data_IF_366607920476
#
_entry.id   IF_366607920476
#
_cell.length_a   1.000
_cell.length_b   1.000
_cell.length_c   1.000
_cell.angle_alpha   90.00
_cell.angle_beta   90.00
_cell.angle_gamma   90.00
#
_symmetry.space_group_name_H-M   'P 1'
#
loop_
_entity.id
_entity.type
_entity.pdbx_description
1 polymer ?
#
# COMPACT_ATOMS: atom_id res chain seq x y z
N UNK A 1 -5.21 -8.80 -29.12
CA UNK A 1 -3.82 -7.82 -29.45
C UNK A 1 -4.04 -6.99 -28.03
N UNK A 2 -3.12 -6.97 -27.30
CA UNK A 2 -2.94 -5.85 -26.75
C UNK A 2 -2.45 -4.60 -26.99
N UNK A 3 -2.53 -3.59 -26.67
CA UNK A 3 -2.02 -2.35 -26.95
C UNK A 3 -1.54 -1.63 -25.88
N UNK A 4 -0.09 -1.45 -26.08
CA UNK A 4 0.89 -0.88 -24.96
C UNK A 4 0.94 0.88 -25.30
N UNK A 5 1.64 1.16 -24.40
CA UNK A 5 2.22 2.56 -24.72
C UNK A 5 3.71 2.55 -24.13
N UNK A 6 5.02 2.89 -24.84
CA UNK A 6 5.82 3.06 -24.71
C UNK A 6 6.27 3.90 -23.83
N UNK A 7 6.67 3.79 -22.50
CA UNK A 7 7.28 4.52 -21.81
C UNK A 7 8.66 4.79 -21.56
N UNK A 8 9.48 4.42 -22.23
CA UNK A 8 11.00 4.35 -22.29
C UNK A 8 11.27 4.01 -24.02
N UNK A 9 12.33 4.00 -23.91
CA UNK A 9 12.90 3.71 -25.34
C UNK A 9 14.09 2.20 -25.30
N UNK A 10 14.37 1.23 -25.76
CA UNK A 10 15.37 -0.13 -25.63
C UNK A 10 14.85 -1.11 -26.01
N UNK A 11 15.43 -1.88 -25.90
CA UNK A 11 14.91 -3.62 -25.70
C UNK A 11 15.88 -4.33 -24.86
N UNK A 12 14.97 -4.98 -23.96
CA UNK A 12 15.61 -6.08 -23.21
C UNK A 12 15.18 -7.80 -23.72
N UNK A 13 15.62 -8.54 -23.66
CA UNK A 13 15.81 -9.85 -23.82
C UNK A 13 16.30 -10.64 -22.57
N UNK A 14 15.17 -10.95 -21.51
CA UNK A 14 15.24 -11.90 -20.35
C UNK A 14 14.43 -12.38 -20.22
N UNK A 15 14.30 -13.15 -19.04
CA UNK A 15 13.20 -14.62 -18.15
C UNK A 15 11.95 -13.17 -17.88
N UNK A 16 10.74 -13.54 -18.07
CA UNK A 16 9.75 -12.79 -17.66
C UNK A 16 9.09 -12.99 -16.34
N UNK A 17 9.17 -12.55 -15.41
CA UNK A 17 8.58 -12.48 -13.60
C UNK A 17 7.30 -12.17 -13.74
N UNK A 18 6.63 -12.60 -13.58
CA UNK A 18 5.21 -11.78 -13.39
C UNK A 18 5.34 -11.90 -11.75
N UNK A 19 4.95 -10.75 -11.63
CA UNK A 19 4.94 -9.87 -9.72
C UNK A 19 3.51 -10.35 -9.66
N UNK A 20 2.62 -11.43 -8.87
CA UNK A 20 1.27 -11.21 -8.55
C UNK A 20 0.84 -10.26 -7.23
N UNK A 21 0.30 -9.75 -7.07
CA UNK A 21 -0.50 -9.38 -6.24
C UNK A 21 -1.25 -10.40 -5.10
N UNK A 22 -0.85 -10.08 -3.88
CA UNK A 22 -1.56 -11.08 -2.83
C UNK A 22 -2.77 -10.78 -2.83
N UNK A 23 -3.62 -11.47 -2.84
CA UNK A 23 -5.52 -11.61 -2.43
C UNK A 23 -5.46 -10.56 -0.82
N UNK A 24 -6.03 -9.78 -0.77
CA UNK A 24 -5.95 -8.57 0.43
C UNK A 24 -8.09 -8.81 0.29
N UNK A 25 -8.60 -8.81 -0.46
CA UNK A 25 -10.10 -8.82 -0.04
C UNK A 25 -10.38 -9.11 1.16
N UNK A 26 -10.73 -8.08 2.05
CA UNK A 26 -11.95 -8.33 3.14
C UNK A 26 -12.94 -8.30 3.17
N UNK A 27 -13.55 -9.76 3.91
CA UNK A 27 -15.00 -9.67 4.23
C UNK A 27 -15.56 -8.93 5.55
N UNK A 28 -16.80 -8.66 5.86
CA UNK A 28 -17.12 -7.70 6.71
C UNK A 28 -17.30 -9.01 7.57
N UNK A 29 -16.53 -8.21 8.84
CA UNK A 29 -16.71 -9.01 9.85
C UNK A 29 -16.45 -8.31 11.40
N UNK A 30 -17.95 -8.69 12.12
CA UNK A 30 -18.40 -7.70 13.30
C UNK A 30 -18.59 -8.34 14.49
N UNK A 31 -18.31 -9.60 14.35
CA UNK A 31 -18.29 -10.45 15.70
C UNK A 31 -16.89 -10.56 16.61
N UNK A 32 -16.27 -9.67 16.26
CA UNK A 32 -14.32 -9.55 16.87
C UNK A 32 -14.51 -8.97 18.03
N UNK A 33 -13.83 -9.31 18.92
CA UNK A 33 -13.19 -8.88 20.52
C UNK A 33 -13.14 -7.10 20.23
N UNK A 34 -13.03 -6.03 20.63
CA UNK A 34 -12.78 -4.91 20.18
C UNK A 34 -11.76 -4.61 20.67
N UNK A 35 -11.23 -5.21 22.35
CA UNK A 35 -10.07 -5.26 22.75
C UNK A 35 -8.60 -5.53 22.04
N UNK A 36 -8.79 -7.25 21.89
CA UNK A 36 -8.23 -7.67 20.81
C UNK A 36 -7.80 -7.17 19.48
N UNK A 37 -9.01 -6.73 19.01
CA UNK A 37 -8.74 -5.97 17.42
C UNK A 37 -7.69 -5.09 17.92
N UNK A 38 -8.09 -3.92 18.40
CA UNK A 38 -7.74 -2.72 18.37
C UNK A 38 -6.11 -3.12 18.90
N UNK A 39 -5.88 -3.85 19.70
CA UNK A 39 -4.11 -4.43 19.95
C UNK A 39 -3.58 -4.88 18.59
N UNK A 40 -4.28 -5.63 17.74
CA UNK A 40 -3.40 -5.98 16.33
C UNK A 40 -3.42 -5.04 15.72
N UNK A 41 -4.49 -3.80 15.49
CA UNK A 41 -4.33 -2.86 14.54
C UNK A 41 -3.28 -1.76 14.93
N UNK A 42 -3.28 -1.32 16.28
CA UNK A 42 -2.11 -0.53 16.87
C UNK A 42 -0.71 -1.65 16.53
N UNK A 43 -0.71 -2.85 16.75
CA UNK A 43 1.05 -3.57 16.20
C UNK A 43 0.66 -3.49 15.02
N UNK A 44 0.10 -3.65 13.75
CA UNK A 44 0.22 -3.64 12.68
C UNK A 44 0.26 -1.81 12.42
N UNK A 45 0.05 -0.84 12.78
CA UNK A 45 -0.15 0.74 12.41
C UNK A 45 1.66 1.00 13.30
N UNK A 46 1.81 0.34 14.16
CA UNK A 46 3.36 0.55 14.32
C UNK A 46 4.71 -0.39 13.32
N UNK A 47 4.30 -1.20 12.92
CA UNK A 47 4.79 -1.91 12.05
C UNK A 47 4.92 -1.20 10.73
N UNK A 48 3.51 -0.98 10.04
CA UNK A 48 3.66 -0.12 9.04
C UNK A 48 4.65 1.13 8.67
N UNK A 49 4.27 2.07 10.19
CA UNK A 49 5.13 3.08 10.15
C UNK A 49 6.55 3.09 9.85
N UNK A 50 6.99 1.58 10.75
CA UNK A 50 8.70 1.24 10.55
C UNK A 50 9.27 1.18 9.26
N UNK A 51 7.81 0.33 8.55
CA UNK A 51 8.30 0.09 7.12
C UNK A 51 8.33 1.37 6.21
N UNK A 52 7.72 2.09 6.48
CA UNK A 52 7.41 3.61 6.21
C UNK A 52 8.56 4.40 6.23
N UNK A 53 9.24 4.25 7.33
CA UNK A 53 10.60 4.89 7.71
C UNK A 53 11.67 4.29 7.03
N UNK A 54 11.68 2.80 6.47
CA UNK A 54 13.11 2.40 5.99
C UNK A 54 12.34 2.53 4.05
N UNK A 55 11.72 2.48 3.85
CA UNK A 55 11.38 3.22 2.73
C UNK A 55 11.28 4.47 2.41
N UNK A 56 11.08 5.48 3.04
CA UNK A 56 11.36 6.59 3.14
C UNK A 56 13.46 7.19 3.15
N UNK A 57 13.78 6.25 4.02
CA UNK A 57 15.35 6.54 4.07
C UNK A 57 16.11 5.75 2.94
N UNK A 58 15.35 4.67 2.26
CA UNK A 58 15.76 4.39 0.79
C UNK A 58 15.46 4.50 -0.22
N UNK A 59 14.58 5.52 -0.13
CA UNK A 59 13.84 6.68 -1.35
C UNK A 59 14.78 7.76 -1.47
N UNK A 60 15.27 8.27 -0.21
CA UNK A 60 16.04 9.16 -0.18
C UNK A 60 17.22 9.77 -0.70
N UNK A 61 18.00 7.88 -0.97
CA UNK A 61 19.13 7.80 -1.60
C UNK A 61 19.07 7.78 -3.03
N UNK A 62 17.93 7.64 -3.36
CA UNK A 62 17.51 7.71 -4.70
C UNK A 62 16.88 8.78 -5.85
N UNK A 63 15.91 9.00 -4.70
CA UNK A 63 14.94 10.42 -5.89
C UNK A 63 14.06 10.98 -4.69
N UNK A 64 14.44 12.26 -4.34
CA UNK A 64 13.56 12.85 -3.34
C UNK A 64 11.97 13.24 -3.79
N UNK A 65 11.46 12.79 -4.52
CA UNK A 65 10.16 13.40 -5.23
C UNK A 65 9.19 11.70 -4.58
N UNK A 66 9.96 10.33 -4.67
CA UNK A 66 9.53 9.16 -4.24
C UNK A 66 9.98 9.35 -2.72
N UNK A 67 10.63 9.73 -2.10
CA UNK A 67 10.79 9.54 -0.74
C UNK A 67 9.36 10.74 -0.39
N UNK A 68 8.96 11.74 -0.76
CA UNK A 68 7.76 12.70 -0.48
C UNK A 68 6.67 11.87 -0.40
N UNK A 69 6.14 10.76 -1.24
CA UNK A 69 4.76 9.60 -1.23
C UNK A 69 5.36 8.73 0.39
N UNK A 70 6.15 8.60 0.66
CA UNK A 70 6.30 7.69 1.98
C UNK A 70 5.87 8.73 3.13
N UNK A 71 6.52 9.74 2.83
CA UNK A 71 6.24 10.95 4.03
C UNK A 71 4.71 11.23 3.97
N UNK A 72 4.16 11.40 3.02
CA UNK A 72 2.88 11.43 3.16
C UNK A 72 1.97 10.20 3.51
N UNK A 73 2.31 9.02 2.89
CA UNK A 73 1.82 7.96 3.93
C UNK A 73 2.00 8.13 5.04
N UNK A 74 3.15 8.04 5.86
CA UNK A 74 3.05 8.17 7.09
C UNK A 74 2.13 9.28 8.05
N UNK A 75 2.25 10.30 7.74
CA UNK A 75 1.14 11.50 7.77
C UNK A 75 -0.55 11.04 7.66
N UNK A 76 -0.94 10.47 6.69
CA UNK A 76 -1.69 9.77 6.53
C UNK A 76 -2.44 8.62 7.67
N UNK A 77 -1.45 7.44 7.94
CA UNK A 77 -1.04 6.68 9.09
C UNK A 77 -1.32 7.05 10.11
N UNK A 78 -0.46 8.43 10.59
CA UNK A 78 -0.93 9.06 11.49
C UNK A 78 -1.87 9.94 12.20
N UNK A 79 -3.31 10.22 10.84
CA UNK A 79 -3.73 11.33 10.93
C UNK A 79 -4.80 10.74 12.07
N UNK A 80 -6.19 11.96 12.85
CA UNK A 80 -6.56 12.05 13.58
C UNK A 80 -7.84 10.89 13.24
N UNK A 81 -8.58 11.62 12.01
CA UNK A 81 -9.06 10.77 11.17
C UNK A 81 -9.70 9.90 10.83
N UNK A 82 -8.28 9.07 10.32
CA UNK A 82 -8.39 7.91 9.94
C UNK A 82 -8.42 7.01 11.10
N UNK A 83 -7.37 7.17 12.36
CA UNK A 83 -7.45 6.93 13.49
C UNK A 83 -9.20 6.84 14.19
N UNK A 84 -9.76 7.82 14.19
CA UNK A 84 -10.71 7.84 14.76
C UNK A 84 -12.26 6.77 14.05
N UNK A 85 -11.97 6.79 12.75
CA UNK A 85 -12.85 5.65 11.45
C UNK A 85 -12.38 4.43 12.23
N UNK A 86 -11.11 4.06 11.91
CA UNK A 86 -10.93 2.51 12.75
C UNK A 86 -11.41 1.98 14.01
N UNK A 87 -10.96 3.35 14.79
CA UNK A 87 -11.23 2.81 16.41
C UNK A 87 -12.69 3.05 16.61
N UNK A 88 -13.56 3.58 15.64
CA UNK A 88 -15.26 3.35 16.15
C UNK A 88 -15.82 2.11 15.15
N UNK A 89 -14.97 1.75 14.42
CA UNK A 89 -15.84 0.32 13.89
C UNK A 89 -14.94 -0.63 14.54
N UNK A 90 -14.00 -0.64 15.15
CA UNK A 90 -13.48 -1.72 16.16
C UNK A 90 -14.38 -1.92 17.55
N UNK A 91 -14.70 -0.71 17.94
CA UNK A 91 -15.65 -0.67 19.39
C UNK A 91 -16.81 -1.09 18.66
N UNK A 92 -17.76 -0.81 17.46
CA UNK A 92 -18.72 -2.02 17.15
C UNK A 92 -18.92 -3.68 17.03
N UNK A 93 -17.44 -3.40 17.35
CA UNK A 93 -16.81 -5.21 16.93
C UNK A 93 -16.26 -5.66 16.14
N UNK A 94 -16.23 -4.76 14.71
CA UNK A 94 -15.29 -4.72 13.40
C UNK A 94 -13.73 -5.91 13.65
N UNK A 95 -13.75 -6.99 12.62
CA UNK A 95 -11.98 -6.97 12.59
C UNK A 95 -11.51 -6.02 12.25
N UNK A 96 -10.22 -6.39 12.74
CA UNK A 96 -8.79 -5.01 12.33
C UNK A 96 -8.64 -4.71 10.65
N UNK A 97 -9.12 -6.00 9.88
CA UNK A 97 -8.96 -5.54 8.48
C UNK A 97 -10.31 -4.61 8.35
N UNK A 98 -11.58 -5.54 8.30
CA UNK A 98 -12.51 -4.89 7.98
C UNK A 98 -12.59 -3.88 8.19
N UNK A 99 -12.38 -2.90 10.06
CA UNK A 99 -12.20 -1.60 10.16
C UNK A 99 -11.34 -0.46 9.65
N UNK A 100 -10.60 -1.52 9.28
CA UNK A 100 -9.22 -0.78 8.07
C UNK A 100 -9.48 -0.65 6.61
N UNK A 101 -10.47 -1.24 6.01
CA UNK A 101 -11.01 -1.38 4.84
C UNK A 101 -12.11 -0.12 4.70
N UNK A 102 -13.18 -0.53 5.55
CA UNK A 102 -14.46 0.28 5.70
C UNK A 102 -13.67 2.27 5.90
N UNK A 103 -12.72 2.24 6.61
CA UNK A 103 -12.51 3.53 6.83
C UNK A 103 -11.53 4.09 5.62
N UNK A 104 -11.10 3.43 5.19
CA UNK A 104 -10.00 4.31 3.85
C UNK A 104 -11.48 4.22 2.90
N UNK A 105 -12.08 2.87 2.35
CA UNK A 105 -12.76 3.18 1.45
C UNK A 105 -13.97 4.46 1.96
N UNK A 106 -14.20 4.65 2.84
CA UNK A 106 -14.96 6.20 3.25
C UNK A 106 -14.14 7.14 2.64
N UNK A 107 -12.89 7.17 3.84
CA UNK A 107 -12.13 8.66 3.41
C UNK A 107 -11.83 8.60 1.95
N UNK A 108 -11.79 7.76 1.02
CA UNK A 108 -11.37 7.75 -0.62
C UNK A 108 -12.35 8.05 -1.39
N UNK A 109 -13.79 7.33 -1.01
CA UNK A 109 -15.05 8.36 -1.46
C UNK A 109 -14.73 9.57 -1.30
N UNK A 110 -14.71 10.06 -0.01
CA UNK A 110 -14.65 11.48 0.41
C UNK A 110 -13.68 12.47 -0.54
N UNK A 111 -12.83 11.87 -0.68
CA UNK A 111 -12.10 12.31 -1.77
C UNK A 111 -12.38 12.32 -3.20
N UNK A 112 -12.73 11.26 -3.71
CA UNK A 112 -13.07 11.12 -5.03
C UNK A 112 -14.26 12.05 -5.22
N UNK A 113 -14.97 12.60 -4.55
CA UNK A 113 -16.37 13.08 -4.71
C UNK A 113 -16.11 14.73 -4.92
N UNK A 114 -14.68 14.92 -4.31
CA UNK A 114 -14.12 16.37 -4.40
C UNK A 114 -13.97 16.69 -5.82
N UNK A 115 -15.27 17.15 -6.94
CA UNK A 115 -15.12 17.48 -8.01
C UNK A 115 -13.87 18.51 -8.48
N UNK A 116 -13.02 18.34 -9.50
CA UNK A 116 -12.00 19.31 -9.82
C UNK A 116 -10.89 19.29 -9.69
N UNK A 117 -10.33 18.80 -8.60
CA UNK A 117 -8.91 18.89 -8.22
C UNK A 117 -8.05 17.19 -7.84
N UNK A 118 -7.98 17.77 -8.73
CA UNK A 118 -6.64 16.25 -9.10
C UNK A 118 -5.64 15.64 -7.90
N UNK A 119 -5.39 16.66 -7.07
CA UNK A 119 -4.46 16.14 -6.10
C UNK A 119 -5.18 15.58 -4.91
N UNK A 120 -6.56 15.99 -5.13
CA UNK A 120 -7.62 14.88 -3.98
C UNK A 120 -8.11 13.64 -4.23
N UNK A 121 -8.15 13.48 -5.61
CA UNK A 121 -7.98 12.11 -6.72
C UNK A 121 -6.92 11.37 -6.25
N UNK A 122 -5.47 11.83 -6.13
CA UNK A 122 -4.04 10.97 -5.39
C UNK A 122 -4.83 11.21 -4.20
N UNK A 123 -5.17 11.64 -3.15
CA UNK A 123 -5.16 11.47 -2.08
C UNK A 123 -6.03 10.15 -1.73
N UNK A 124 -7.32 10.31 -2.54
CA UNK A 124 -8.07 8.66 -2.73
C UNK A 124 -6.98 7.44 -2.79
N UNK A 125 -6.14 7.30 -3.86
CA UNK A 125 -5.13 6.26 -4.13
C UNK A 125 -4.26 6.21 -2.84
N UNK A 126 -3.74 7.51 -2.05
CA UNK A 126 -3.27 7.18 -1.11
C UNK A 126 -3.18 6.68 -0.04
N UNK A 127 -4.38 6.89 0.36
CA UNK A 127 -5.44 6.12 1.50
C UNK A 127 -5.45 4.71 1.38
N UNK A 128 -5.99 4.44 -0.13
CA UNK A 128 -6.07 2.66 -0.09
C UNK A 128 -4.37 2.03 -0.51
N UNK A 129 -3.75 2.83 -0.80
CA UNK A 129 -2.11 2.24 -0.09
C UNK A 129 -1.65 2.17 0.98
N UNK A 130 -2.35 2.74 2.03
CA UNK A 130 -1.88 3.29 3.51
C UNK A 130 -2.58 1.41 3.52
N UNK A 131 -3.77 1.58 3.56
CA UNK A 131 -4.87 0.57 4.03
C UNK A 131 -4.59 -1.09 3.38
N UNK A 132 -4.15 -0.54 2.20
CA UNK A 132 -3.57 -2.11 1.63
C UNK A 132 -1.93 -2.52 2.59
N UNK A 133 -1.89 -1.68 2.74
CA UNK A 133 -0.02 -1.85 3.60
C UNK A 133 -0.94 -2.74 5.19
N UNK A 134 -1.78 -1.93 5.76
CA UNK A 134 -2.16 -2.48 7.14
C UNK A 134 -2.89 -3.46 6.91
N UNK A 135 -3.78 -3.93 5.85
CA UNK A 135 -4.10 -4.72 5.61
C UNK A 135 -3.33 -6.43 5.42
N UNK A 136 -2.52 -5.95 4.75
CA UNK A 136 -0.97 -6.93 4.27
C UNK A 136 -0.70 -7.44 5.49
N UNK A 137 -0.28 -6.66 6.77
CA UNK A 137 0.45 -6.80 7.60
C UNK A 137 -0.51 -7.87 8.55
N UNK A 138 -1.83 -7.02 9.31
CA UNK A 138 -2.69 -7.72 9.81
C UNK A 138 -2.82 -9.69 9.36
N UNK A 139 -2.92 -8.96 8.07
CA UNK A 139 -2.74 -10.89 7.09
C UNK A 139 -2.00 -11.53 7.23
N UNK A 140 -0.98 -11.19 7.82
CA UNK A 140 0.36 -11.21 8.04
C UNK A 140 1.00 -12.01 6.23
N UNK A 141 0.60 -11.57 5.41
CA UNK A 141 0.86 -11.42 3.83
C UNK A 141 2.45 -10.58 4.02
N UNK A 142 3.41 -11.37 3.42
CA UNK A 142 5.07 -10.91 2.98
C UNK A 142 5.03 -9.99 1.88
N UNK A 143 5.37 -8.99 1.66
CA UNK A 143 5.84 -8.46 0.68
C UNK A 143 6.17 -9.20 -0.37
N UNK A 144 5.74 -9.44 -1.43
CA UNK A 144 6.22 -10.26 -2.93
C UNK A 144 7.84 -9.65 -2.72
N UNK A 145 8.74 -10.12 -1.95
CA UNK A 145 10.42 -9.69 -3.02
C UNK A 145 10.61 -10.73 -3.98
N UNK A 146 10.73 -9.98 -4.80
CA UNK A 146 11.81 -10.30 -6.02
C UNK A 146 12.94 -11.64 -6.04
N UNK A 147 12.59 -12.59 -4.94
CA UNK A 147 14.24 -13.39 -4.69
C UNK A 147 14.67 -14.08 -6.43
N UNK A 148 15.15 -13.59 -7.13
CA UNK A 148 15.75 -13.62 -8.68
C UNK A 148 17.33 -13.68 -8.92
N UNK A 149 17.86 -14.21 -8.92
CA UNK A 149 19.34 -14.49 -8.87
C UNK A 149 20.16 -14.16 -10.11
N UNK A 150 19.49 -13.81 -11.44
CA UNK A 150 19.65 -13.26 -12.39
C UNK A 150 18.84 -12.46 -13.03
N UNK A 151 18.70 -11.35 -13.94
CA UNK A 151 18.12 -10.40 -14.66
C UNK A 151 17.30 -10.85 -15.08
N UNK A 152 15.86 -10.42 -15.08
CA UNK A 152 14.77 -10.62 -15.15
C UNK A 152 14.01 -9.27 -15.78
N UNK A 153 12.84 -9.91 -16.99
CA UNK A 153 12.14 -8.62 -17.20
C UNK A 153 10.53 -8.74 -16.41
N UNK A 154 10.33 -7.80 -15.69
CA UNK A 154 9.18 -7.84 -14.36
C UNK A 154 8.06 -7.50 -15.32
N UNK A 155 6.96 -8.00 -14.95
CA UNK A 155 5.70 -7.82 -15.61
C UNK A 155 4.56 -7.73 -14.23
N UNK A 156 3.79 -6.94 -13.78
CA UNK A 156 2.68 -6.49 -13.03
C UNK A 156 1.23 -5.87 -13.87
N UNK A 157 0.76 -6.37 -13.32
CA UNK A 157 -0.51 -5.53 -13.16
C UNK A 157 -1.13 -3.57 -13.13
N UNK A 158 -0.44 -3.64 -11.88
CA UNK A 158 0.19 -2.36 -11.57
C UNK A 158 1.55 -2.54 -10.51
N UNK A 159 2.60 -1.58 -9.98
CA UNK A 159 3.43 -1.21 -9.48
C UNK A 159 3.40 -0.29 -8.38
N UNK A 160 3.00 -0.74 -6.95
CA UNK A 160 3.37 0.48 -5.76
C UNK A 160 4.58 1.18 -5.94
N UNK A 161 4.33 2.14 -5.75
CA UNK A 161 5.89 3.17 -4.77
C UNK A 161 6.88 2.39 -3.87
N UNK A 162 6.22 1.52 -3.13
CA UNK A 162 7.08 0.31 -2.43
C UNK A 162 7.52 -0.50 -3.21
N UNK A 163 6.62 -1.03 -3.99
CA UNK A 163 7.47 -2.49 -4.62
C UNK A 163 8.82 -1.67 -5.83
N UNK A 164 8.44 -0.54 -6.34
CA UNK A 164 9.55 -0.01 -7.25
C UNK A 164 10.70 0.72 -6.74
N UNK A 165 10.43 1.27 -5.43
CA UNK A 165 11.92 1.36 -4.41
C UNK A 165 12.32 -0.03 -4.28
N UNK A 166 11.77 -0.95 -3.70
CA UNK A 166 12.45 -2.25 -3.20
C UNK A 166 13.18 -3.45 -4.70
N UNK A 167 12.72 -2.88 -5.61
CA UNK A 167 13.13 -3.62 -7.33
C UNK A 167 14.96 -3.33 -7.20
N UNK A 168 15.58 -4.62 -7.22
CA UNK A 168 16.72 -4.46 -7.61
C UNK A 168 17.18 -4.12 -9.01
N UNK A 169 18.04 -3.04 -9.14
CA UNK A 169 17.77 -2.36 -9.94
C UNK A 169 18.91 -3.18 -10.84
N UNK A 170 19.83 -4.31 -10.86
CA UNK A 170 20.69 -4.91 -11.28
C UNK A 170 19.41 -6.30 -11.96
N UNK A 171 18.56 -6.56 -11.14
CA UNK A 171 18.20 -7.82 -11.67
C UNK A 171 17.00 -7.33 -12.39
N UNK A 172 16.90 -6.32 -12.82
CA UNK A 172 15.66 -5.58 -13.98
C UNK A 172 16.33 -5.43 -15.33
N UNK A 173 16.19 -6.03 -16.20
CA UNK A 173 16.47 -5.99 -17.62
C UNK A 173 15.75 -4.90 -18.59
#
# INVERSE_FOLDING_TARGET
>A
MLKGIAASTGVAIAELFYLREPDLTVAPDMECDPVAERARYNAAAAQALSQLDALYDQACQTDEQTAQVFDIHRMMLDDPDFYEGVSGALDQGASAEWAVQQTADGLAAMFEAMEGDENMQARAADVRDVAGRLIRILKGVRDTVMEVDHPVIVAAADLLPSQTVQLDKAKVA
#
